data_IF_113094008009
#
_entry.id   IF_113094008009
#
_cell.length_a   1.000
_cell.length_b   1.000
_cell.length_c   1.000
_cell.angle_alpha   90.00
_cell.angle_beta   90.00
_cell.angle_gamma   90.00
#
_symmetry.space_group_name_H-M   'P 1'
#
loop_
_entity.id
_entity.type
_entity.pdbx_description
1 polymer ?
#
# COMPACT_ATOMS: atom_id res chain seq x y z
N UNK A 1 -15.21 27.56 -13.35
CA UNK A 1 -14.66 26.93 -12.19
C UNK A 1 -13.92 25.59 -12.21
N UNK A 2 -13.46 25.68 -12.90
CA UNK A 2 -12.14 24.63 -13.48
C UNK A 2 -10.64 25.05 -12.50
N UNK A 3 -10.46 24.12 -11.57
CA UNK A 3 -9.32 24.57 -10.54
C UNK A 3 -8.72 23.27 -11.00
N UNK A 4 -7.40 24.22 -11.39
CA UNK A 4 -6.00 23.63 -12.48
C UNK A 4 -5.85 22.84 -11.46
N UNK A 5 -5.50 21.51 -12.25
CA UNK A 5 -4.68 20.32 -11.43
C UNK A 5 -3.13 20.61 -11.74
N UNK A 6 -2.65 20.79 -10.61
CA UNK A 6 -1.34 20.97 -10.05
C UNK A 6 -0.50 19.71 -10.31
N UNK A 7 -0.50 19.87 -12.02
CA UNK A 7 0.47 18.16 -11.96
C UNK A 7 1.66 19.36 -12.89
N UNK A 8 1.75 20.07 -13.09
CA UNK A 8 2.87 21.47 -13.74
C UNK A 8 4.39 21.56 -12.75
N UNK A 9 5.00 20.08 -13.36
CA UNK A 9 6.78 20.30 -13.08
C UNK A 9 7.04 19.46 -12.45
N UNK A 10 6.64 17.84 -12.32
CA UNK A 10 6.98 16.81 -11.58
C UNK A 10 6.81 15.08 -12.83
N UNK A 11 8.69 15.02 -12.99
CA UNK A 11 8.20 14.06 -14.28
C UNK A 11 7.67 13.22 -13.84
N UNK A 12 6.44 12.36 -14.11
CA UNK A 12 5.69 11.77 -14.22
C UNK A 12 6.97 10.48 -14.45
N UNK A 13 7.13 9.72 -13.10
CA UNK A 13 7.76 8.27 -12.97
C UNK A 13 6.78 7.35 -13.36
N UNK A 14 6.93 6.99 -14.99
CA UNK A 14 6.23 5.93 -15.37
C UNK A 14 6.20 4.60 -14.19
N UNK A 15 5.47 4.70 -13.46
CA UNK A 15 5.09 3.66 -12.11
C UNK A 15 3.88 2.54 -13.30
N UNK A 16 4.54 2.47 -14.19
CA UNK A 16 4.20 1.34 -15.09
C UNK A 16 4.76 0.10 -13.85
N UNK A 17 3.09 -0.57 -13.12
CA UNK A 17 2.84 -1.13 -12.07
C UNK A 17 3.49 -2.50 -12.05
N UNK A 18 4.84 -2.73 -11.52
CA UNK A 18 5.20 -4.13 -11.58
C UNK A 18 4.51 -4.75 -10.15
N UNK A 19 3.66 -5.33 -10.52
CA UNK A 19 3.48 -6.64 -9.10
C UNK A 19 3.98 -6.61 -8.14
N UNK A 20 3.46 -6.15 -6.74
CA UNK A 20 4.10 -6.04 -5.37
C UNK A 20 5.18 -5.28 -4.97
N UNK A 21 5.64 -4.36 -5.57
CA UNK A 21 6.76 -3.49 -4.83
C UNK A 21 7.00 -1.89 -4.60
N UNK A 22 6.27 -1.85 -3.63
CA UNK A 22 6.82 -0.42 -2.32
C UNK A 22 7.65 -0.04 -2.07
N UNK A 23 8.38 1.02 -2.30
CA UNK A 23 9.34 0.92 -2.23
C UNK A 23 10.83 1.10 -0.49
N UNK A 24 11.07 0.55 -0.46
CA UNK A 24 11.77 0.26 1.17
C UNK A 24 12.01 1.37 1.76
N UNK A 25 12.01 1.77 3.28
CA UNK A 25 12.32 2.22 3.75
C UNK A 25 13.50 1.34 4.37
N UNK A 26 15.34 1.86 4.10
CA UNK A 26 16.42 0.83 4.42
C UNK A 26 16.80 0.11 5.58
N UNK A 27 15.99 -0.73 6.08
CA UNK A 27 16.23 -1.44 7.39
C UNK A 27 15.72 -2.95 6.76
N UNK A 28 16.74 -3.84 6.06
CA UNK A 28 16.46 -5.11 5.87
C UNK A 28 17.00 -5.84 6.97
N UNK A 29 15.25 -5.99 7.54
CA UNK A 29 15.24 -7.05 8.40
C UNK A 29 14.85 -8.81 7.57
N UNK A 30 15.12 -9.76 8.29
CA UNK A 30 14.67 -10.57 7.79
C UNK A 30 13.02 -10.74 7.53
N UNK A 31 13.21 -11.24 6.32
CA UNK A 31 11.29 -10.87 5.08
C UNK A 31 10.38 -11.29 6.09
N UNK A 32 10.58 -11.50 7.40
CA UNK A 32 9.81 -12.75 8.07
C UNK A 32 9.02 -11.87 9.34
N UNK A 33 9.17 -10.35 9.35
CA UNK A 33 8.87 -9.73 10.70
C UNK A 33 7.60 -8.37 10.71
N UNK A 34 7.80 -8.07 9.64
CA UNK A 34 6.66 -6.70 9.61
C UNK A 34 6.08 -6.83 8.07
N UNK A 35 5.14 -7.34 7.75
CA UNK A 35 4.37 -7.46 6.56
C UNK A 35 4.47 -5.94 5.51
N UNK A 36 4.47 -5.97 4.56
CA UNK A 36 4.60 -4.72 3.27
C UNK A 36 3.54 -3.75 3.54
N UNK A 37 2.65 -4.07 4.45
CA UNK A 37 1.11 -3.29 4.14
C UNK A 37 1.45 -2.76 6.27
N UNK A 38 2.42 -3.10 6.69
CA UNK A 38 2.59 -2.53 7.90
C UNK A 38 2.06 -1.11 8.45
N UNK A 39 2.94 -0.12 7.56
CA UNK A 39 2.72 1.17 7.50
C UNK A 39 1.19 2.04 6.53
N UNK A 40 0.55 0.61 6.09
CA UNK A 40 -0.84 1.07 5.48
C UNK A 40 -1.72 1.10 6.67
N UNK A 41 -1.63 0.44 7.31
CA UNK A 41 -2.70 -0.11 8.70
C UNK A 41 -2.48 0.83 9.47
N UNK A 42 -1.45 0.95 9.96
CA UNK A 42 -0.68 2.18 11.17
C UNK A 42 -1.27 3.71 10.38
N UNK A 43 -1.25 3.51 9.38
CA UNK A 43 -1.50 5.09 8.57
C UNK A 43 -2.87 5.47 8.50
N UNK A 44 -3.58 3.79 8.00
CA UNK A 44 -5.12 3.86 8.14
C UNK A 44 -5.92 4.27 9.24
N UNK A 45 -5.63 3.68 10.50
CA UNK A 45 -5.70 3.46 11.61
C UNK A 45 -5.42 4.80 12.70
N UNK A 46 -4.16 5.15 12.78
CA UNK A 46 -3.40 5.94 14.09
C UNK A 46 -3.30 7.18 12.77
N UNK A 47 -3.17 7.42 12.08
CA UNK A 47 -3.00 8.70 10.89
C UNK A 47 -1.31 8.89 10.88
N UNK A 48 -0.50 7.43 11.46
CA UNK A 48 0.73 7.45 12.30
C UNK A 48 1.68 7.83 10.65
N UNK A 49 2.95 7.98 10.60
CA UNK A 49 3.83 7.52 9.66
C UNK A 49 5.23 7.06 10.64
N UNK A 50 5.96 6.22 9.34
CA UNK A 50 7.30 5.79 9.88
C UNK A 50 7.95 6.69 10.64
N UNK A 51 8.79 6.43 11.44
CA UNK A 51 9.90 7.91 12.03
C UNK A 51 10.41 7.94 11.11
N UNK A 52 11.42 7.22 10.34
CA UNK A 52 11.85 7.41 9.40
C UNK A 52 11.73 8.17 7.79
N UNK A 53 10.68 8.05 7.76
CA UNK A 53 9.52 8.44 6.57
C UNK A 53 9.91 9.39 6.19
N UNK A 54 10.81 10.08 4.86
CA UNK A 54 10.55 11.51 3.81
C UNK A 54 9.47 12.13 3.97
N UNK A 55 9.80 13.01 3.57
CA UNK A 55 8.20 14.33 3.00
C UNK A 55 7.55 13.24 1.44
N UNK A 56 8.18 13.08 0.40
CA UNK A 56 7.90 11.62 -0.50
C UNK A 56 7.31 10.88 -0.47
N UNK A 57 7.82 10.02 1.03
CA UNK A 57 7.34 8.60 1.16
C UNK A 57 5.95 9.02 2.13
N UNK A 58 6.24 9.97 2.76
CA UNK A 58 4.34 10.20 3.40
C UNK A 58 3.09 10.34 2.51
N UNK A 59 3.95 11.85 2.10
CA UNK A 59 2.96 11.76 0.68
C UNK A 59 2.61 10.95 -0.36
N UNK A 60 3.34 10.00 -0.83
CA UNK A 60 3.35 8.49 -1.53
C UNK A 60 2.21 7.54 -0.58
N UNK A 61 2.62 7.40 0.93
CA UNK A 61 1.66 6.60 1.23
C UNK A 61 0.12 7.52 1.42
N UNK A 62 0.16 8.56 1.71
CA UNK A 62 -0.79 8.92 1.58
C UNK A 62 -1.76 8.88 0.60
N UNK A 63 -1.41 9.02 -1.03
CA UNK A 63 -1.99 8.58 -2.07
C UNK A 63 -2.54 7.24 -2.48
N UNK A 64 -1.33 6.17 -1.71
CA UNK A 64 -1.88 4.77 -1.94
C UNK A 64 -2.89 4.44 -0.88
N UNK A 65 -2.78 4.69 0.22
CA UNK A 65 -3.84 4.63 1.42
C UNK A 65 -5.03 4.42 0.82
N UNK A 66 -5.45 5.41 -0.11
CA UNK A 66 -7.03 5.92 -0.47
C UNK A 66 -7.46 4.96 -1.71
N UNK A 67 -6.19 3.48 -1.82
CA UNK A 67 -6.65 2.89 -2.33
C UNK A 67 -7.24 1.13 -1.26
N UNK A 68 -6.86 1.65 -0.63
CA UNK A 68 -7.14 0.71 0.71
C UNK A 68 -8.20 1.02 1.79
N UNK A 69 -8.48 -0.09 2.34
CA UNK A 69 -9.78 0.21 3.78
C UNK A 69 -8.95 -0.85 5.13
N UNK A 70 -9.67 -0.99 5.75
CA UNK A 70 -9.54 -1.50 6.97
C UNK A 70 -10.87 -1.84 7.35
N UNK A 71 -11.25 -3.26 7.73
CA UNK A 71 -12.77 -3.56 8.07
C UNK A 71 -12.36 -4.98 8.47
N UNK A 72 -12.76 -4.91 9.98
CA UNK A 72 -12.33 -5.85 11.01
C UNK A 72 -11.31 -6.42 11.37
N UNK A 73 -10.45 -5.26 11.39
CA UNK A 73 -8.96 -5.77 11.62
C UNK A 73 -8.33 -6.42 10.15
N UNK A 74 -8.49 -7.00 9.11
CA UNK A 74 -8.14 -7.10 7.54
C UNK A 74 -7.88 -5.76 6.58
N UNK A 75 -7.07 -6.01 5.98
CA UNK A 75 -6.77 -4.84 5.15
C UNK A 75 -7.60 -5.45 3.63
N UNK A 76 -8.30 -4.41 2.97
CA UNK A 76 -8.83 -4.10 1.41
C UNK A 76 -8.09 -3.87 0.95
N UNK A 77 -7.88 -3.91 -0.62
CA UNK A 77 -7.97 -3.23 -1.75
C UNK A 77 -8.95 -3.42 -2.51
N UNK A 78 -9.15 -1.79 -2.61
CA UNK A 78 -10.83 -1.38 -3.57
C UNK A 78 -10.53 -1.48 -5.14
N UNK A 79 -11.31 -2.30 -5.51
CA UNK A 79 -11.08 -2.60 -6.88
C UNK A 79 -12.00 -1.57 -7.86
N UNK A 80 -12.56 -1.83 -9.09
CA UNK A 80 -12.78 -1.20 -9.73
C UNK A 80 -14.19 -1.01 -9.94
N UNK A 81 -14.54 -1.98 -9.35
CA UNK A 81 -16.58 -2.15 -9.39
C UNK A 81 -16.65 -2.38 -7.92
N UNK A 82 -16.32 -1.73 -6.95
CA UNK A 82 -16.49 -1.51 -6.01
C UNK A 82 -16.50 -2.54 -4.74
N UNK A 83 -16.12 -3.90 -5.40
CA UNK A 83 -15.60 -4.50 -4.65
C UNK A 83 -13.91 -4.92 -4.01
N UNK A 84 -14.22 -5.46 -3.07
CA UNK A 84 -13.19 -4.96 -1.77
C UNK A 84 -12.32 -6.40 -2.01
N UNK A 85 -11.20 -6.61 -2.46
CA UNK A 85 -10.27 -7.59 -2.41
C UNK A 85 -9.15 -7.48 -1.07
N UNK A 86 -9.35 -8.88 -0.07
CA UNK A 86 -8.56 -8.75 0.83
C UNK A 86 -7.22 -9.13 0.79
N UNK A 87 -6.72 -8.57 1.27
CA UNK A 87 -4.85 -8.29 1.43
C UNK A 87 -4.63 -9.63 2.05
N UNK A 88 -3.61 -10.98 1.88
CA UNK A 88 -3.28 -11.63 2.61
C UNK A 88 -1.66 -11.69 2.73
N UNK A 89 -0.95 -12.33 3.67
CA UNK A 89 0.38 -12.54 3.63
C UNK A 89 0.44 -13.53 2.51
N UNK A 90 2.10 -13.35 2.83
CA UNK A 90 2.72 -14.59 1.56
C UNK A 90 2.42 -16.08 1.75
N UNK A 91 2.24 -16.74 2.75
CA UNK A 91 1.97 -17.43 3.51
C UNK A 91 0.54 -18.00 3.39
N UNK A 92 -0.11 -16.99 3.50
CA UNK A 92 -1.75 -17.16 3.31
C UNK A 92 -2.14 -17.69 1.72
N UNK A 93 -1.48 -16.54 1.15
CA UNK A 93 -1.79 -17.24 -0.54
C UNK A 93 -1.12 -18.73 -1.08
N UNK A 94 0.52 -18.53 -0.43
CA UNK A 94 1.07 -19.89 -0.73
C UNK A 94 -0.60 -20.83 -0.33
N UNK A 95 -0.93 -21.08 0.75
CA UNK A 95 -2.23 -22.37 1.21
C UNK A 95 -3.33 -22.01 0.31
N UNK A 96 -3.93 -21.03 0.15
CA UNK A 96 -5.07 -21.09 -0.78
C UNK A 96 -4.78 -21.03 -2.15
N UNK A 97 -3.85 -20.84 -2.59
CA UNK A 97 -2.91 -21.55 -3.90
C UNK A 97 -2.78 -22.80 -4.19
N UNK A 98 -2.42 -23.43 -3.04
CA UNK A 98 -2.27 -24.95 -3.16
C UNK A 98 -4.15 -25.58 -3.09
N UNK A 99 -4.89 -24.73 -1.99
CA UNK A 99 -6.02 -25.75 -1.81
C UNK A 99 -7.10 -25.73 -3.15
N UNK A 100 -6.57 -24.59 -4.18
CA UNK A 100 -7.60 -24.18 -5.05
C UNK A 100 -6.85 -25.26 -6.52
N UNK A 101 -5.91 -26.26 -6.39
CA UNK A 101 -5.43 -27.20 -7.27
C UNK A 101 -6.11 -28.40 -6.79
#
# INVERSE_FOLDING_TARGET
WLAENPLDGGELVDLDFPDECVYFVETKPPISTCPWYTDIINFIMDHTYPKSATSQQRRWLCIITAKYVVLDQVLYRRAFDDMLLRCVDIEESKRILHESH
#
